data_IF_098270084627
#
_entry.id   IF_098270084627
#
_cell.length_a   1.000
_cell.length_b   1.000
_cell.length_c   1.000
_cell.angle_alpha   90.00
_cell.angle_beta   90.00
_cell.angle_gamma   90.00
#
_symmetry.space_group_name_H-M   'P 1'
#
loop_
_entity.id
_entity.type
_entity.pdbx_description
1 polymer ?
#
# COMPACT_ATOMS: atom_id res chain seq x y z
N UNK A 1 10.54 33.78 4.51
CA UNK A 1 8.97 33.96 4.28
C UNK A 1 8.43 34.83 3.23
N UNK A 2 9.58 35.88 2.80
CA UNK A 2 9.14 37.09 2.02
C UNK A 2 9.17 36.46 0.54
N UNK A 3 10.51 35.92 0.13
CA UNK A 3 10.09 35.42 -1.66
C UNK A 3 9.22 34.73 -1.87
N UNK A 4 8.75 33.85 -1.47
CA UNK A 4 7.90 32.86 -1.86
C UNK A 4 6.22 33.87 -1.74
N UNK A 5 5.77 34.42 -1.14
CA UNK A 5 4.30 35.53 -0.73
C UNK A 5 4.62 36.56 -2.28
N UNK A 6 6.19 37.18 -2.48
CA UNK A 6 6.38 38.44 -3.17
C UNK A 6 5.94 37.64 -4.10
N UNK A 7 6.65 36.35 -4.80
CA UNK A 7 5.97 35.87 -6.39
C UNK A 7 5.06 34.95 -6.42
N UNK A 8 4.57 34.65 -5.35
CA UNK A 8 2.89 34.20 -5.91
C UNK A 8 3.01 32.52 -5.81
N UNK A 9 4.86 32.12 -5.24
CA UNK A 9 4.83 30.54 -5.39
C UNK A 9 3.98 29.72 -4.66
N UNK A 10 3.37 28.67 -5.27
CA UNK A 10 2.46 27.83 -5.06
C UNK A 10 3.18 27.23 -3.99
N UNK A 11 2.91 26.68 -2.45
CA UNK A 11 3.43 25.49 -1.79
C UNK A 11 2.84 24.09 -1.89
N UNK A 12 3.81 23.44 -2.79
CA UNK A 12 3.23 22.03 -3.23
C UNK A 12 4.10 20.70 -2.05
N UNK A 13 2.90 19.97 -1.48
CA UNK A 13 3.60 18.85 -0.73
C UNK A 13 4.33 17.88 -1.37
N UNK A 14 5.61 18.07 -1.25
CA UNK A 14 6.49 17.04 -1.68
C UNK A 14 7.36 15.61 -0.67
N UNK A 15 7.23 14.52 -1.45
CA UNK A 15 7.83 13.70 -0.84
C UNK A 15 9.15 13.56 -1.46
N UNK A 16 10.34 13.70 -0.69
CA UNK A 16 11.82 13.68 -1.29
C UNK A 16 12.53 11.94 -0.43
N UNK A 17 12.57 11.00 -1.74
CA UNK A 17 14.08 10.07 -1.54
C UNK A 17 15.02 10.46 -2.28
N UNK A 18 15.92 10.56 -1.30
CA UNK A 18 17.42 10.84 -1.33
C UNK A 18 18.27 9.82 -1.84
N UNK A 19 19.44 9.67 -2.70
CA UNK A 19 20.01 8.53 -3.26
C UNK A 19 21.14 7.97 -1.76
N UNK A 20 21.09 9.06 -0.14
CA UNK A 20 21.63 8.03 0.32
C UNK A 20 20.66 7.50 1.60
N UNK A 21 19.60 7.12 0.95
CA UNK A 21 18.23 6.36 1.89
C UNK A 21 18.60 5.42 2.82
N UNK A 22 19.94 4.72 2.11
CA UNK A 22 20.13 3.23 3.26
C UNK A 22 21.42 3.65 3.82
N UNK A 23 21.74 4.30 3.90
CA UNK A 23 22.67 5.41 5.26
C UNK A 23 21.31 5.64 6.43
N UNK A 24 20.43 6.29 6.06
CA UNK A 24 19.34 6.66 7.00
C UNK A 24 18.69 5.32 7.73
N UNK A 25 18.37 4.46 6.71
CA UNK A 25 18.03 3.20 7.36
C UNK A 25 18.91 2.55 7.93
N UNK A 26 19.93 3.08 8.10
CA UNK A 26 21.02 1.55 8.66
C UNK A 26 21.40 2.84 9.90
N UNK A 27 21.30 4.05 9.72
CA UNK A 27 21.27 4.80 11.00
C UNK A 27 19.84 4.96 11.87
N UNK A 28 18.40 4.80 11.48
CA UNK A 28 17.42 4.36 11.93
C UNK A 28 17.41 2.97 12.75
N UNK A 29 18.26 1.78 11.73
CA UNK A 29 18.18 0.57 12.89
C UNK A 29 18.65 0.64 13.69
N UNK A 30 19.98 0.92 14.08
CA UNK A 30 21.17 1.13 15.02
C UNK A 30 20.29 1.71 16.25
N UNK A 31 19.24 2.97 16.03
CA UNK A 31 18.89 3.35 17.45
C UNK A 31 17.83 2.31 17.57
N UNK A 32 17.23 1.75 16.62
CA UNK A 32 15.32 0.77 17.18
C UNK A 32 16.39 -0.22 17.76
N UNK A 33 17.97 -0.57 18.22
CA UNK A 33 18.27 -1.76 18.70
C UNK A 33 18.08 -1.80 20.29
N UNK A 34 16.50 -1.46 20.38
CA UNK A 34 16.40 -1.66 21.93
C UNK A 34 15.77 -3.04 22.37
N UNK A 35 16.22 -4.08 22.06
CA UNK A 35 15.91 -5.39 21.71
C UNK A 35 16.41 -5.84 23.76
N UNK A 36 16.66 -5.30 24.53
CA UNK A 36 16.51 -5.15 26.09
C UNK A 36 15.22 -4.50 26.77
N UNK A 37 14.82 -4.26 26.04
CA UNK A 37 13.41 -3.75 26.79
C UNK A 37 12.44 -4.77 26.55
N UNK A 38 11.75 -4.49 28.43
CA UNK A 38 10.94 -6.03 28.36
C UNK A 38 9.45 -5.80 27.28
N UNK A 39 8.90 -7.05 26.83
CA UNK A 39 7.54 -7.05 26.14
C UNK A 39 6.68 -6.07 26.26
N UNK A 40 6.53 -5.94 27.24
CA UNK A 40 4.86 -4.89 27.53
C UNK A 40 5.69 -3.19 27.37
N UNK A 41 6.82 -3.16 27.64
CA UNK A 41 7.48 -1.73 27.42
C UNK A 41 7.99 -1.40 26.18
N UNK A 42 7.82 -2.60 25.33
CA UNK A 42 8.24 -2.83 24.09
C UNK A 42 6.62 -1.92 23.27
N UNK A 43 5.58 -2.84 23.63
CA UNK A 43 4.55 -2.35 23.07
C UNK A 43 4.17 -0.89 23.56
N UNK A 44 4.39 -0.08 24.21
CA UNK A 44 4.28 0.74 25.05
C UNK A 44 5.19 2.06 24.34
N UNK A 45 6.14 1.56 24.19
CA UNK A 45 7.20 2.85 23.51
C UNK A 45 7.41 2.67 21.70
N UNK A 46 6.94 1.82 21.13
CA UNK A 46 6.12 1.64 20.02
C UNK A 46 4.90 2.30 19.55
N UNK A 47 3.95 2.38 20.74
CA UNK A 47 2.36 3.15 20.51
C UNK A 47 3.00 4.87 20.99
N UNK A 48 4.54 4.96 20.77
CA UNK A 48 4.67 6.52 21.85
C UNK A 48 5.90 7.43 20.81
N UNK A 49 6.14 6.87 20.06
CA UNK A 49 7.48 7.59 19.39
C UNK A 49 6.54 7.94 18.34
N UNK A 50 6.47 9.35 18.39
CA UNK A 50 5.54 9.69 17.53
C UNK A 50 6.46 9.69 15.71
N UNK A 51 5.18 9.37 14.86
CA UNK A 51 6.33 9.51 13.34
C UNK A 51 7.04 10.49 13.07
N UNK A 52 6.59 11.72 13.32
CA UNK A 52 6.72 13.12 13.61
C UNK A 52 8.27 13.26 13.99
N UNK A 53 8.34 12.61 14.88
CA UNK A 53 9.64 12.38 15.56
C UNK A 53 10.64 11.91 14.82
N UNK A 54 10.55 10.52 13.77
CA UNK A 54 11.55 10.00 13.54
C UNK A 54 11.84 10.77 12.25
N UNK A 55 10.52 11.20 11.81
CA UNK A 55 10.75 11.71 10.01
C UNK A 55 11.47 13.45 10.01
N UNK A 56 11.36 14.37 11.45
CA UNK A 56 11.99 15.44 11.74
C UNK A 56 13.70 14.80 12.04
N UNK A 57 13.73 14.14 12.82
CA UNK A 57 14.80 13.93 13.34
C UNK A 57 16.08 12.90 11.83
N UNK A 58 15.51 12.45 10.84
CA UNK A 58 16.19 11.95 9.86
C UNK A 58 16.70 13.35 9.14
N UNK A 59 15.55 14.01 8.67
CA UNK A 59 15.73 15.36 8.27
C UNK A 59 16.69 16.27 9.13
N UNK A 60 16.50 16.28 10.51
CA UNK A 60 17.94 16.85 11.36
C UNK A 60 19.02 16.74 10.64
N UNK A 61 19.22 15.10 11.00
CA UNK A 61 21.11 14.45 10.32
C UNK A 61 21.32 14.85 9.49
N UNK A 62 20.18 14.95 8.24
CA UNK A 62 20.63 15.09 6.59
C UNK A 62 20.65 16.45 6.81
N UNK A 63 20.19 17.18 6.87
CA UNK A 63 20.91 18.35 7.20
C UNK A 63 22.01 19.16 7.62
N UNK A 64 22.30 18.43 8.98
CA UNK A 64 23.71 18.33 9.46
C UNK A 64 24.52 18.17 8.12
N UNK A 65 24.48 16.98 7.86
CA UNK A 65 25.32 16.17 6.73
C UNK A 65 25.58 17.02 5.31
N UNK A 66 24.58 17.11 4.70
CA UNK A 66 24.28 17.73 3.88
C UNK A 66 23.77 19.50 3.28
N UNK A 67 23.45 19.76 4.55
CA UNK A 67 23.48 21.44 4.21
C UNK A 67 21.86 21.27 4.76
N UNK A 68 21.27 23.00 5.06
CA UNK A 68 20.03 22.97 4.94
C UNK A 68 18.92 23.17 4.45
N UNK A 69 19.26 23.15 2.75
CA UNK A 69 18.68 23.12 1.45
C UNK A 69 18.07 21.97 1.45
N UNK A 70 18.48 20.73 2.24
CA UNK A 70 17.38 19.49 1.92
C UNK A 70 16.32 19.06 2.55
N UNK A 71 15.59 18.89 1.22
CA UNK A 71 13.98 18.70 1.30
C UNK A 71 13.54 18.30 2.72
N UNK A 72 12.61 18.34 3.00
CA UNK A 72 12.15 17.31 4.34
C UNK A 72 11.80 15.93 4.00
N UNK A 73 12.62 14.81 4.84
CA UNK A 73 12.38 13.58 4.64
C UNK A 73 11.53 12.27 5.21
N UNK A 74 10.11 12.88 4.47
CA UNK A 74 8.91 12.52 5.27
C UNK A 74 8.44 11.14 4.47
N UNK A 75 9.40 9.83 4.05
CA UNK A 75 8.83 8.76 3.78
C UNK A 75 9.18 7.95 5.04
N UNK A 76 8.14 6.84 5.10
CA UNK A 76 8.03 5.85 6.27
C UNK A 76 9.75 5.00 6.11
N UNK A 77 9.92 4.36 7.02
CA UNK A 77 11.13 3.14 7.22
C UNK A 77 10.75 1.87 7.01
N UNK A 78 11.15 1.14 6.53
CA UNK A 78 10.38 -0.13 6.41
C UNK A 78 9.61 -0.76 7.65
N UNK A 79 10.19 -0.82 8.45
CA UNK A 79 9.63 -1.32 9.88
C UNK A 79 8.14 -0.52 10.49
N UNK A 80 8.37 0.96 9.63
CA UNK A 80 6.61 1.86 9.98
C UNK A 80 5.42 1.46 8.85
N UNK A 81 6.24 0.99 7.66
CA UNK A 81 5.92 0.70 6.49
C UNK A 81 4.78 -0.80 6.88
N UNK A 82 5.68 -1.69 7.39
CA UNK A 82 4.81 -3.22 8.56
C UNK A 82 3.99 -2.80 9.28
N UNK A 83 4.27 -1.96 10.12
CA UNK A 83 3.38 -1.72 11.35
C UNK A 83 1.93 -1.01 10.20
N UNK A 84 1.98 -0.01 9.56
CA UNK A 84 1.07 1.29 9.16
C UNK A 84 0.15 -0.16 8.36
N UNK A 85 0.37 -1.49 7.64
CA UNK A 85 0.24 -2.08 6.64
C UNK A 85 -0.86 -3.22 7.61
N UNK A 86 -0.18 -3.51 8.60
CA UNK A 86 -0.89 -4.56 9.90
C UNK A 86 -1.94 -2.94 10.88
N UNK A 87 -2.13 -2.45 10.67
CA UNK A 87 -3.12 -1.00 11.43
C UNK A 87 -4.35 -0.75 10.32
N UNK A 88 -3.84 -0.40 8.94
CA UNK A 88 -4.76 -0.33 7.86
C UNK A 88 -5.38 -1.60 7.92
N UNK A 89 -5.07 -2.81 7.95
CA UNK A 89 -5.32 -4.13 7.23
C UNK A 89 -6.62 -4.52 8.33
N UNK A 90 -5.99 -4.45 9.61
CA UNK A 90 -6.86 -4.66 11.13
C UNK A 90 -8.09 -3.28 10.90
N UNK A 91 -7.43 -2.40 10.50
CA UNK A 91 -9.02 -1.26 10.39
C UNK A 91 -9.81 -1.35 9.39
N UNK A 92 -9.40 -1.89 8.33
CA UNK A 92 -10.50 -3.19 7.24
C UNK A 92 -11.42 -3.60 8.08
N UNK A 93 -10.28 -4.72 8.48
CA UNK A 93 -11.23 -6.16 9.34
C UNK A 93 -12.53 -5.40 10.21
N UNK A 94 -12.02 -4.45 11.25
CA UNK A 94 -13.04 -3.95 12.17
C UNK A 94 -14.25 -3.34 11.35
N UNK A 95 -14.08 -2.34 9.81
CA UNK A 95 -15.11 -1.86 9.12
C UNK A 95 -15.74 -3.44 8.82
N UNK A 96 -14.98 -3.90 8.07
CA UNK A 96 -15.92 -5.29 7.46
C UNK A 96 -16.59 -5.88 8.40
N UNK A 97 -16.61 -6.50 9.42
CA UNK A 97 -17.10 -6.99 11.04
C UNK A 97 -17.98 -6.03 10.83
N UNK A 98 -17.70 -5.07 11.21
CA UNK A 98 -18.89 -4.14 11.72
C UNK A 98 -20.26 -4.30 10.30
N UNK A 99 -19.86 -4.06 9.25
CA UNK A 99 -20.69 -4.01 7.88
C UNK A 99 -21.72 -4.89 8.25
N UNK A 100 -20.74 -6.32 7.93
CA UNK A 100 -21.21 -7.78 7.88
C UNK A 100 -22.39 -7.81 9.12
N UNK A 101 -22.05 -7.53 10.43
CA UNK A 101 -23.39 -6.88 11.39
C UNK A 101 -24.41 -6.60 11.13
N UNK A 102 -24.02 -5.66 10.29
CA UNK A 102 -25.11 -4.46 9.70
C UNK A 102 -26.23 -5.05 8.68
N UNK A 103 -25.68 -5.92 7.46
CA UNK A 103 -26.29 -6.72 6.79
C UNK A 103 -26.74 -7.92 7.05
N UNK A 104 -26.05 -8.33 7.78
CA UNK A 104 -26.86 -9.30 8.32
C UNK A 104 -28.09 -9.72 9.06
N UNK A 105 -28.28 -8.37 10.04
CA UNK A 105 -29.35 -7.87 10.88
C UNK A 105 -30.66 -7.67 10.05
N UNK A 106 -30.06 -6.70 9.14
CA UNK A 106 -31.24 -5.66 7.81
C UNK A 106 -31.96 -7.22 6.96
N UNK A 107 -30.92 -8.61 6.81
CA UNK A 107 -31.02 -9.39 5.74
C UNK A 107 -32.15 -10.55 6.50
N UNK A 108 -31.51 -10.10 8.04
CA UNK A 108 -32.51 -11.32 8.97
C UNK A 108 -34.40 -10.67 8.43
N UNK A 109 -34.47 -8.79 8.90
CA UNK A 109 -35.40 -8.84 8.77
C UNK A 109 -36.32 -8.46 7.49
N UNK A 110 -35.43 -8.95 5.83
CA UNK A 110 -35.94 -9.55 5.16
C UNK A 110 -36.54 -10.19 4.73
N UNK A 111 -36.14 -11.33 5.39
CA UNK A 111 -35.96 -12.54 5.00
C UNK A 111 -37.20 -13.25 5.94
N UNK A 112 -37.86 -12.35 6.92
CA UNK A 112 -38.76 -12.88 7.72
C UNK A 112 -40.03 -11.94 7.20
N UNK A 113 -39.63 -10.80 6.70
CA UNK A 113 -41.29 -10.45 5.76
C UNK A 113 -41.30 -11.40 4.43
N UNK A 114 -40.42 -11.51 4.03
CA UNK A 114 -40.66 -12.28 2.67
C UNK A 114 -41.11 -13.54 2.84
N UNK A 115 -40.97 -14.42 4.05
CA UNK A 115 -41.91 -15.23 4.50
C UNK A 115 -42.84 -15.18 4.92
N UNK A 116 -43.21 -13.86 5.64
CA UNK A 116 -44.66 -14.17 5.99
C UNK A 116 -45.56 -13.19 5.01
N UNK A 117 -45.03 -12.64 4.19
CA UNK A 117 -45.76 -11.67 2.85
C UNK A 117 -46.47 -12.88 1.97
N UNK A 118 -45.74 -14.14 2.14
CA UNK A 118 -45.81 -15.24 1.39
C UNK A 118 -45.44 -14.88 -0.44
N UNK A 119 -45.26 -13.66 -0.84
CA UNK A 119 -44.51 -13.36 -1.90
C UNK A 119 -43.39 -14.80 -2.65
N UNK A 120 -43.93 -15.31 -3.70
CA UNK A 120 -43.54 -16.28 -4.48
C UNK A 120 -43.03 -15.48 -5.56
N UNK A 121 -41.34 -15.17 -5.64
CA UNK A 121 -40.83 -14.64 -6.36
C UNK A 121 -40.50 -15.95 -7.39
N UNK A 122 -40.49 -15.42 -9.18
CA UNK A 122 -40.67 -16.55 -10.26
C UNK A 122 -39.42 -17.08 -10.41
N UNK A 123 -38.34 -16.91 -9.67
CA UNK A 123 -36.97 -17.26 -9.72
C UNK A 123 -36.83 -18.69 -9.25
N UNK A 124 -36.10 -19.81 -10.17
CA UNK A 124 -35.89 -20.69 -10.19
C UNK A 124 -35.26 -21.24 -8.42
N UNK A 125 -35.75 -21.56 -7.72
CA UNK A 125 -34.68 -21.92 -6.40
C UNK A 125 -33.65 -22.59 -6.52
N UNK A 126 -33.51 -23.44 -7.01
CA UNK A 126 -32.66 -24.28 -7.65
C UNK A 126 -31.23 -23.38 -8.14
N UNK A 127 -31.49 -22.41 -8.69
CA UNK A 127 -30.67 -21.46 -9.62
C UNK A 127 -30.07 -20.86 -8.35
N UNK A 128 -30.77 -20.41 -7.18
CA UNK A 128 -30.50 -19.81 -5.95
C UNK A 128 -29.57 -20.31 -5.15
N UNK A 129 -30.41 -21.45 -4.74
CA UNK A 129 -29.04 -22.55 -4.06
C UNK A 129 -27.60 -23.07 -4.81
N UNK A 130 -27.48 -22.86 -6.35
CA UNK A 130 -26.36 -23.10 -6.90
C UNK A 130 -25.47 -21.48 -6.79
N UNK A 131 -25.91 -20.41 -6.78
CA UNK A 131 -25.20 -19.13 -6.67
C UNK A 131 -25.26 -18.94 -5.22
N UNK A 132 -25.36 -19.46 -4.29
CA UNK A 132 -25.36 -19.21 -3.20
C UNK A 132 -24.18 -20.38 -2.39
N UNK A 133 -23.78 -21.53 -2.88
CA UNK A 133 -23.21 -22.67 -2.65
C UNK A 133 -22.14 -21.86 -3.23
N UNK A 134 -21.60 -21.18 -4.14
CA UNK A 134 -20.35 -20.97 -5.03
C UNK A 134 -20.15 -19.70 -4.20
N UNK A 135 -20.63 -18.71 -3.47
CA UNK A 135 -20.38 -17.33 -3.06
C UNK A 135 -19.89 -18.20 -1.60
N UNK A 136 -20.49 -19.16 -1.27
CA UNK A 136 -19.79 -19.75 0.02
C UNK A 136 -18.70 -20.00 0.09
N UNK A 137 -18.65 -21.28 -1.28
CA UNK A 137 -16.89 -21.29 -1.80
C UNK A 137 -15.90 -20.53 -1.75
N UNK A 138 -16.23 -19.31 -2.42
CA UNK A 138 -15.47 -18.65 -2.79
C UNK A 138 -14.79 -17.59 -1.46
N UNK A 139 -15.76 -17.49 -0.48
CA UNK A 139 -15.95 -16.72 1.00
C UNK A 139 -14.90 -17.64 1.74
N UNK A 140 -14.43 -18.97 1.54
CA UNK A 140 -13.95 -19.81 2.40
C UNK A 140 -12.81 -19.96 1.61
N UNK A 141 -12.31 -19.96 0.46
CA UNK A 141 -11.34 -20.10 -0.34
C UNK A 141 -10.51 -18.72 -0.61
N UNK A 142 -10.95 -17.43 0.10
CA UNK A 142 -10.27 -15.99 0.35
C UNK A 142 -9.22 -15.98 1.55
N UNK A 143 -8.29 -15.17 1.17
CA UNK A 143 -7.50 -14.92 2.45
C UNK A 143 -8.15 -14.57 3.31
N UNK A 144 -9.41 -14.40 3.81
CA UNK A 144 -10.59 -13.91 4.86
C UNK A 144 -11.17 -15.36 5.47
N UNK A 145 -11.09 -16.70 4.93
CA UNK A 145 -12.11 -17.64 5.43
C UNK A 145 -12.09 -18.07 6.95
N UNK A 146 -11.76 -17.24 7.24
CA UNK A 146 -11.93 -17.63 9.08
C UNK A 146 -12.07 -16.14 9.79
N UNK A 147 -13.08 -15.10 9.44
CA UNK A 147 -13.60 -13.94 10.03
C UNK A 147 -14.88 -14.56 10.68
N UNK A 148 -14.97 -15.81 10.94
CA UNK A 148 -16.46 -16.37 11.11
C UNK A 148 -17.20 -16.65 12.19
N UNK A 149 -17.28 -15.97 13.15
CA UNK A 149 -18.33 -16.21 14.18
C UNK A 149 -19.94 -16.56 13.50
N UNK A 150 -20.00 -15.55 13.25
CA UNK A 150 -21.09 -15.47 12.57
C UNK A 150 -21.83 -16.38 11.18
N UNK A 151 -20.59 -16.81 11.08
CA UNK A 151 -20.41 -18.27 10.36
C UNK A 151 -21.44 -19.70 10.81
N UNK A 152 -21.37 -19.68 12.18
CA UNK A 152 -21.92 -20.96 12.11
C UNK A 152 -23.57 -21.16 12.38
N UNK A 153 -23.82 -19.86 11.99
CA UNK A 153 -25.35 -19.16 12.39
C UNK A 153 -25.68 -19.34 10.65
N UNK A 154 -24.95 -19.21 9.78
CA UNK A 154 -25.20 -18.83 8.41
C UNK A 154 -24.84 -20.32 7.80
N UNK A 155 -23.80 -21.01 8.27
CA UNK A 155 -23.49 -22.40 7.73
C UNK A 155 -24.86 -23.57 8.43
N UNK A 156 -25.50 -23.01 9.51
CA UNK A 156 -26.26 -23.65 9.82
C UNK A 156 -28.24 -23.63 9.19
N UNK A 157 -27.79 -21.88 8.65
CA UNK A 157 -29.05 -21.44 7.57
C UNK A 157 -28.84 -22.69 6.57
N UNK A 158 -27.62 -22.40 6.03
CA UNK A 158 -27.36 -23.27 4.60
C UNK A 158 -27.65 -24.60 4.50
N UNK A 159 -27.32 -25.68 5.79
CA UNK A 159 -27.29 -26.47 6.29
C UNK A 159 -29.07 -26.78 6.38
N UNK A 160 -29.98 -25.93 7.02
CA UNK A 160 -31.13 -26.07 6.72
C UNK A 160 -31.91 -25.88 5.54
N UNK A 161 -31.66 -24.92 4.87
CA UNK A 161 -31.96 -24.71 3.29
C UNK A 161 -31.83 -26.18 2.45
N UNK A 162 -30.47 -26.34 2.38
CA UNK A 162 -30.14 -27.61 2.08
C UNK A 162 -30.53 -29.08 2.66
N UNK A 163 -31.37 -28.93 3.51
CA UNK A 163 -32.00 -30.33 4.06
C UNK A 163 -33.42 -29.86 3.49
N UNK A 164 -34.00 -29.03 3.59
CA UNK A 164 -35.44 -28.33 3.11
C UNK A 164 -35.47 -28.75 1.55
N UNK A 165 -34.63 -28.58 0.48
CA UNK A 165 -34.45 -28.53 -0.83
C UNK A 165 -34.46 -30.11 -1.13
N UNK A 166 -34.61 -30.86 -0.35
CA UNK A 166 -34.69 -32.17 -0.56
C UNK A 166 -36.21 -32.77 0.08
N UNK A 167 -37.29 -32.08 0.19
CA UNK A 167 -38.41 -31.86 0.30
C UNK A 167 -38.87 -31.17 -0.39
N UNK A 168 -39.57 -31.33 -1.49
CA UNK A 168 -40.17 -30.57 -2.68
C UNK A 168 -41.30 -29.74 -2.02
N UNK A 169 -41.85 -29.82 -1.02
CA UNK A 169 -42.78 -28.96 -0.88
C UNK A 169 -42.26 -27.52 -0.56
N UNK A 170 -41.76 -27.16 0.19
CA UNK A 170 -40.93 -25.88 0.13
C UNK A 170 -40.44 -24.64 -0.34
N UNK A 171 -40.27 -25.21 -1.75
CA UNK A 171 -39.45 -24.79 -2.97
C UNK A 171 -39.83 -23.42 -3.17
N UNK A 172 -41.59 -23.27 -3.36
CA UNK A 172 -42.26 -22.06 -3.47
C UNK A 172 -42.02 -20.53 -2.60
N UNK A 173 -42.40 -20.96 -1.78
CA UNK A 173 -42.94 -20.23 -0.23
C UNK A 173 -40.96 -19.82 0.45
N UNK A 174 -40.36 -20.47 -0.37
CA UNK A 174 -38.63 -20.14 0.81
C UNK A 174 -37.63 -19.48 -0.61
N UNK A 175 -38.30 -18.90 -1.83
CA UNK A 175 -37.58 -18.47 -3.18
C UNK A 175 -37.44 -17.44 -2.64
N UNK A 176 -38.53 -15.89 -1.96
CA UNK A 176 -38.14 -14.91 -1.46
C UNK A 176 -37.03 -14.88 -0.59
N UNK A 177 -37.23 -15.58 0.45
CA UNK A 177 -35.69 -15.79 1.58
C UNK A 177 -34.59 -16.01 1.19
N UNK A 178 -34.71 -16.63 0.22
CA UNK A 178 -33.34 -17.52 -0.60
C UNK A 178 -33.10 -16.05 -1.61
N UNK A 179 -33.80 -15.52 -2.02
CA UNK A 179 -33.08 -14.68 -2.74
C UNK A 179 -32.58 -13.26 -2.08
N UNK A 180 -33.45 -12.90 -1.10
CA UNK A 180 -32.85 -11.73 -0.40
C UNK A 180 -31.40 -12.34 0.32
N UNK A 181 -31.27 -13.52 1.08
CA UNK A 181 -29.79 -13.91 1.56
C UNK A 181 -28.97 -13.95 0.15
N UNK A 182 -28.79 -14.78 -0.59
CA UNK A 182 -28.16 -14.31 -1.68
C UNK A 182 -27.20 -12.90 -2.17
N UNK A 183 -28.50 -12.46 -1.88
CA UNK A 183 -27.81 -10.85 -2.24
C UNK A 183 -27.28 -10.13 -1.18
N UNK A 184 -27.69 -10.24 0.08
CA UNK A 184 -26.67 -10.21 1.00
C UNK A 184 -25.04 -11.19 0.93
N UNK A 185 -25.41 -11.98 0.52
CA UNK A 185 -23.85 -12.28 0.24
C UNK A 185 -23.33 -12.04 -0.49
N UNK A 186 -23.87 -11.49 -1.88
CA UNK A 186 -22.75 -10.57 -3.13
C UNK A 186 -22.73 -8.93 -2.35
N UNK A 187 -23.44 -8.76 -1.44
CA UNK A 187 -23.15 -6.98 -0.93
C UNK A 187 -21.93 -7.50 -0.19
N UNK A 188 -22.10 -8.50 0.69
CA UNK A 188 -20.73 -8.72 1.39
C UNK A 188 -19.20 -8.83 1.04
N UNK A 189 -19.21 -10.02 -0.12
CA UNK A 189 -18.17 -10.33 -1.12
C UNK A 189 -17.72 -8.82 -1.80
N UNK A 190 -18.67 -7.66 -2.20
CA UNK A 190 -18.47 -6.84 -2.85
C UNK A 190 -17.60 -5.84 -1.84
N UNK A 191 -17.96 -5.59 -0.75
CA UNK A 191 -17.72 -4.19 0.55
C UNK A 191 -16.16 -5.25 0.61
N UNK A 192 -16.24 -6.57 1.05
CA UNK A 192 -14.91 -7.12 1.36
C UNK A 192 -13.78 -6.71 0.65
N UNK A 193 -14.15 -6.67 -1.18
CA UNK A 193 -13.17 -6.92 -2.33
C UNK A 193 -12.53 -5.12 -2.44
N UNK A 194 -13.54 -4.19 -2.33
CA UNK A 194 -13.73 -3.23 -2.34
C UNK A 194 -12.72 -2.60 -1.00
N UNK A 195 -12.79 -3.29 -0.07
CA UNK A 195 -11.99 -2.44 1.21
C UNK A 195 -10.59 -3.17 1.50
N UNK A 196 -10.09 -4.20 0.87
CA UNK A 196 -8.55 -4.88 0.67
C UNK A 196 -8.12 -4.22 -0.67
N UNK A 197 -8.79 -3.95 -1.89
CA UNK A 197 -8.29 -3.51 -3.27
C UNK A 197 -7.10 -2.66 -3.27
N UNK A 198 -7.22 -1.45 -2.30
CA UNK A 198 -5.81 -0.92 -2.22
C UNK A 198 -4.87 -1.64 -1.80
N UNK A 199 -4.95 -2.38 -1.00
CA UNK A 199 -3.79 -2.82 -0.31
C UNK A 199 -2.95 -4.54 -0.78
N UNK A 200 -4.50 -4.70 -1.54
CA UNK A 200 -3.94 -6.00 -2.74
C UNK A 200 -2.97 -5.61 -3.68
N UNK A 201 -3.73 -4.42 -4.37
CA UNK A 201 -3.23 -3.67 -5.62
C UNK A 201 -1.69 -3.40 -5.12
N UNK A 202 -1.60 -2.86 -4.37
CA UNK A 202 0.00 -2.50 -3.31
C UNK A 202 0.89 -3.73 -3.36
N UNK A 203 0.30 -4.82 -2.78
CA UNK A 203 1.26 -6.15 -2.56
C UNK A 203 1.34 -6.45 -3.69
N UNK A 204 0.28 -7.06 -4.86
CA UNK A 204 0.86 -7.43 -6.31
C UNK A 204 1.85 -6.45 -7.11
N UNK A 205 1.61 -4.88 -6.93
CA UNK A 205 2.64 -4.38 -7.53
C UNK A 205 4.00 -4.72 -6.77
N UNK A 206 4.37 -5.01 -5.29
CA UNK A 206 6.01 -4.94 -4.74
C UNK A 206 5.70 -6.70 -4.88
N UNK A 207 5.02 -7.40 -5.39
CA UNK A 207 5.28 -8.78 -5.32
C UNK A 207 5.42 -9.40 -7.02
N UNK A 208 5.55 -8.57 -7.91
CA UNK A 208 6.42 -8.58 -9.27
C UNK A 208 7.62 -8.69 -9.38
N UNK A 209 8.26 -7.45 -8.33
CA UNK A 209 9.92 -7.58 -7.93
C UNK A 209 10.64 -8.38 -6.60
N UNK A 210 9.37 -9.57 -6.33
CA UNK A 210 9.98 -10.37 -5.23
C UNK A 210 10.23 -11.57 -5.75
N UNK A 211 11.38 -11.97 -5.74
CA UNK A 211 11.89 -13.67 -6.00
C UNK A 211 11.59 -14.61 -4.73
N UNK A 212 11.00 -15.63 -5.01
CA UNK A 212 10.96 -16.82 -4.17
C UNK A 212 10.53 -16.19 -2.66
N UNK A 213 9.74 -15.06 -2.46
CA UNK A 213 8.89 -14.92 -1.02
C UNK A 213 8.12 -13.88 -1.58
N UNK A 214 6.81 -13.62 -0.70
CA UNK A 214 5.78 -12.78 -1.18
C UNK A 214 5.25 -12.12 0.21
N UNK A 215 5.32 -10.68 -0.12
CA UNK A 215 4.75 -9.78 0.60
C UNK A 215 2.92 -10.08 0.83
N UNK A 216 2.50 -10.93 2.26
CA UNK A 216 1.52 -10.75 2.31
C UNK A 216 1.00 -10.58 3.40
N UNK A 217 -0.07 -10.67 4.03
CA UNK A 217 -1.06 -10.87 4.92
C UNK A 217 -1.90 -12.12 5.48
N UNK A 218 -1.94 -12.00 7.01
CA UNK A 218 -3.11 -13.52 7.17
C UNK A 218 -3.83 -13.20 7.91
N UNK A 219 -4.89 -13.08 8.04
CA UNK A 219 -6.01 -13.07 9.58
C UNK A 219 -5.85 -13.90 9.93
N UNK A 220 -5.85 -13.87 11.64
CA UNK A 220 -5.79 -15.34 12.39
C UNK A 220 -7.31 -14.73 13.09
N UNK A 221 -7.75 -15.81 13.72
CA UNK A 221 -9.49 -15.72 14.54
C UNK A 221 -8.65 -15.59 16.13
N UNK A 222 -7.61 -15.91 16.73
CA UNK A 222 -7.15 -15.74 17.50
C UNK A 222 -6.32 -14.65 18.06
N UNK A 223 -6.14 -14.08 16.98
CA UNK A 223 -5.18 -12.73 16.76
C UNK A 223 -5.80 -11.64 16.58
N UNK A 224 -6.09 -11.12 17.55
CA UNK A 224 -6.43 -9.32 17.53
C UNK A 224 -5.86 -8.10 15.98
N UNK A 225 -4.30 -9.20 16.27
CA UNK A 225 -3.38 -8.48 14.76
C UNK A 225 -3.25 -9.24 14.06
N UNK A 226 -3.43 -8.93 12.69
CA UNK A 226 -3.13 -9.53 11.38
C UNK A 226 -1.60 -9.80 11.44
N UNK A 227 -1.20 -10.68 10.70
CA UNK A 227 0.18 -11.36 10.38
C UNK A 227 -0.07 -10.62 8.86
N UNK A 228 1.33 -10.11 8.69
CA UNK A 228 1.46 -9.00 7.47
C UNK A 228 3.21 -8.98 7.30
N UNK A 229 3.88 -9.58 6.38
CA UNK A 229 5.13 -10.13 6.78
C UNK A 229 5.55 -10.56 5.05
N UNK A 230 6.77 -11.30 4.83
CA UNK A 230 7.37 -11.84 3.48
C UNK A 230 6.62 -13.26 4.18
N UNK A 231 5.77 -14.22 3.05
CA UNK A 231 5.68 -15.74 3.03
C UNK A 231 6.07 -15.80 2.06
N UNK A 232 7.04 -17.28 2.39
CA UNK A 232 8.08 -18.14 1.68
C UNK A 232 7.54 -19.16 1.01
N UNK A 233 7.61 -20.03 0.13
CA UNK A 233 7.61 -21.38 -0.56
C UNK A 233 7.02 -22.28 0.46
N UNK A 234 7.85 -22.10 1.37
CA UNK A 234 7.70 -23.37 2.88
C UNK A 234 6.62 -23.02 3.26
N UNK A 235 5.91 -21.69 3.51
CA UNK A 235 4.88 -21.77 4.51
C UNK A 235 5.46 -20.75 5.82
N UNK A 236 6.65 -20.44 6.07
CA UNK A 236 7.00 -19.77 6.85
C UNK A 236 6.95 -18.04 6.70
N UNK A 237 7.17 -17.68 8.02
CA UNK A 237 7.05 -16.50 8.15
C UNK A 237 8.33 -15.17 8.43
N UNK A 238 8.60 -14.28 7.64
CA UNK A 238 9.76 -13.11 8.35
C UNK A 238 9.12 -12.18 8.24
N UNK A 239 10.02 -10.97 8.93
CA UNK A 239 9.52 -9.79 8.79
C UNK A 239 9.70 -9.21 7.62
N UNK A 240 9.49 -7.83 7.25
CA UNK A 240 10.22 -6.70 6.11
C UNK A 240 11.51 -6.99 6.06
N UNK A 241 11.96 -6.57 7.18
CA UNK A 241 13.60 -6.37 7.36
C UNK A 241 14.64 -7.29 7.14
N UNK A 242 13.56 -8.60 5.95
CA UNK A 242 14.67 -9.47 6.01
C UNK A 242 14.57 -9.31 4.41
N UNK A 243 14.36 -8.43 3.76
CA UNK A 243 14.45 -7.86 2.49
C UNK A 243 15.69 -7.56 2.40
N UNK A 244 15.89 -7.30 0.86
CA UNK A 244 17.53 -6.97 0.45
C UNK A 244 17.09 -5.55 0.83
N UNK A 245 18.23 -4.67 0.53
CA UNK A 245 18.35 -3.00 0.45
C UNK A 245 17.56 -3.16 -0.41
N UNK A 246 17.80 -3.20 -2.05
CA UNK A 246 16.84 -2.89 -3.10
C UNK A 246 15.41 -3.22 -3.09
N UNK A 247 14.86 -3.99 -2.60
CA UNK A 247 13.79 -4.65 -1.95
C UNK A 247 12.92 -3.58 -1.52
N UNK A 248 13.76 -3.55 -0.06
CA UNK A 248 13.54 -2.50 0.91
C UNK A 248 13.14 -1.04 0.24
N UNK A 249 14.14 -0.59 -0.33
CA UNK A 249 14.10 0.56 -1.16
C UNK A 249 12.50 0.48 -1.74
N UNK A 250 12.40 -0.72 -2.52
CA UNK A 250 11.40 -0.41 -3.89
C UNK A 250 10.09 -0.42 -3.20
N UNK A 251 9.70 -1.31 -2.32
CA UNK A 251 8.78 -1.18 -0.93
C UNK A 251 8.54 0.12 -0.63
N UNK A 252 9.52 0.82 -0.37
CA UNK A 252 9.66 2.11 0.01
C UNK A 252 9.03 3.19 -0.29
N UNK A 253 9.68 3.49 -1.57
CA UNK A 253 9.26 4.11 -3.00
C UNK A 253 7.52 3.66 -2.83
N UNK A 254 7.29 2.73 -3.94
CA UNK A 254 5.69 2.38 -4.13
C UNK A 254 4.88 2.77 -2.92
N UNK A 255 5.49 2.67 -2.03
CA UNK A 255 4.66 2.96 -0.22
C UNK A 255 4.19 4.45 -0.71
N UNK A 256 5.26 5.05 -0.77
CA UNK A 256 5.06 6.76 -0.65
C UNK A 256 4.34 7.10 -2.10
N UNK A 257 4.21 6.87 -3.08
CA UNK A 257 3.74 6.88 -4.22
C UNK A 257 2.21 6.49 -4.00
N UNK A 258 1.89 5.46 -3.39
CA UNK A 258 0.43 4.91 -3.12
C UNK A 258 0.00 6.03 -2.07
N UNK A 259 0.77 5.80 -0.64
CA UNK A 259 -0.32 6.47 0.30
C UNK A 259 -0.06 7.38 0.77
N UNK A 260 0.82 8.53 0.38
CA UNK A 260 1.29 9.78 0.81
C UNK A 260 -0.01 10.44 0.01
N UNK A 261 -1.20 10.64 0.39
CA UNK A 261 -1.60 11.46 0.16
C UNK A 261 -1.69 12.72 -0.27
N UNK A 262 -1.18 13.54 1.25
CA UNK A 262 -0.85 15.41 1.22
C UNK A 262 -0.02 15.61 -0.06
N UNK A 263 0.80 14.34 -0.88
CA UNK A 263 2.39 14.96 -1.10
C UNK A 263 1.38 15.05 -2.84
N UNK A 264 1.69 16.17 -3.74
CA UNK A 264 1.13 16.22 -5.38
C UNK A 264 2.39 15.76 -6.10
N UNK A 265 3.74 15.90 -5.30
CA UNK A 265 5.00 15.49 -5.87
C UNK A 265 5.86 14.83 -5.90
N UNK A 266 6.25 13.86 -5.90
CA UNK A 266 7.43 12.59 -5.81
C UNK A 266 9.04 13.31 -6.41
N UNK A 267 9.46 13.48 -5.29
CA UNK A 267 11.16 13.38 -5.87
C UNK A 267 11.82 12.28 -5.82
N UNK A 268 12.49 11.72 -6.78
CA UNK A 268 13.36 10.60 -6.32
C UNK A 268 14.88 11.15 -7.27
N UNK A 269 16.00 10.74 -6.32
CA UNK A 269 17.49 10.77 -6.67
C UNK A 269 17.68 9.24 -6.65
N UNK A 270 18.31 9.30 -7.27
CA UNK A 270 18.96 7.66 -8.05
C UNK A 270 18.31 6.46 -7.54
N UNK A 271 17.54 6.25 -7.92
CA UNK A 271 16.21 4.85 -7.78
C UNK A 271 16.83 3.83 -7.99
N UNK A 272 18.12 4.14 -8.90
CA UNK A 272 18.73 2.64 -9.51
C UNK A 272 19.73 2.04 -8.71
N UNK A 273 19.89 2.52 -7.42
CA UNK A 273 21.13 1.96 -6.84
C UNK A 273 20.57 0.70 -5.87
N UNK A 274 21.10 -0.02 -5.77
CA UNK A 274 21.22 -1.03 -5.56
C UNK A 274 19.60 -1.75 -5.87
N UNK A 275 19.05 -2.16 -7.18
CA UNK A 275 18.19 -2.22 -8.18
C UNK A 275 18.95 -3.11 -9.23
N UNK A 276 18.35 -4.18 -9.62
CA UNK A 276 18.64 -5.14 -10.86
C UNK A 276 18.08 -4.28 -11.99
N UNK A 277 18.79 -4.36 -13.11
CA UNK A 277 18.50 -4.13 -14.20
C UNK A 277 17.03 -3.72 -14.67
N UNK A 278 16.63 -4.99 -14.74
CA UNK A 278 14.87 -5.18 -15.21
C UNK A 278 14.46 -4.95 -14.06
N UNK A 279 14.34 -4.31 -13.27
CA UNK A 279 13.68 -3.68 -12.05
C UNK A 279 13.93 -2.32 -12.31
N UNK A 280 14.96 -1.61 -12.92
CA UNK A 280 14.99 -0.37 -13.66
C UNK A 280 13.71 -0.23 -14.87
N UNK A 281 14.13 -1.12 -15.32
CA UNK A 281 13.17 -0.90 -16.78
C UNK A 281 11.71 -0.41 -16.46
N UNK A 282 11.54 -1.47 -15.19
CA UNK A 282 9.83 -1.69 -15.30
C UNK A 282 9.33 -0.20 -14.19
N UNK A 283 10.61 -0.02 -13.14
CA UNK A 283 10.22 0.72 -11.98
C UNK A 283 9.14 1.94 -12.00
N UNK A 284 9.83 2.58 -13.24
CA UNK A 284 8.51 3.70 -13.44
C UNK A 284 7.01 3.50 -14.02
N UNK A 285 7.02 2.76 -14.60
CA UNK A 285 5.91 2.27 -15.25
C UNK A 285 4.90 1.32 -14.21
N UNK A 286 5.13 0.77 -13.23
CA UNK A 286 4.95 0.28 -11.83
C UNK A 286 4.26 1.33 -11.33
N UNK A 287 5.09 2.53 -10.91
CA UNK A 287 5.04 3.42 -10.13
C UNK A 287 3.87 4.32 -10.89
N UNK A 288 4.04 4.51 -12.00
CA UNK A 288 2.72 5.57 -13.05
C UNK A 288 1.17 5.05 -12.79
N UNK A 289 1.37 3.34 -12.96
CA UNK A 289 -0.30 2.27 -12.56
C UNK A 289 -0.67 3.06 -11.33
N UNK A 290 0.35 3.33 -10.10
CA UNK A 290 -0.36 3.51 -8.57
C UNK A 290 -0.08 5.19 -8.42
N UNK A 291 0.00 6.04 -9.14
CA UNK A 291 0.35 7.32 -8.71
C UNK A 291 -0.63 8.42 -8.78
N UNK A 292 -1.89 7.67 -9.46
CA UNK A 292 -2.80 8.89 -9.48
C UNK A 292 -2.65 9.74 -10.45
N UNK A 293 -3.18 11.20 -9.55
CA UNK A 293 -2.78 12.60 -10.16
C UNK A 293 -1.59 13.07 -9.16
N UNK A 294 -0.78 12.26 -9.47
CA UNK A 294 0.25 12.80 -8.44
C UNK A 294 1.69 13.14 -9.66
N UNK A 295 2.98 13.75 -9.25
CA UNK A 295 3.60 13.81 -9.96
C UNK A 295 5.40 13.32 -9.93
N UNK A 296 5.71 12.33 -10.51
CA UNK A 296 7.11 11.55 -10.27
C UNK A 296 8.04 12.69 -10.43
N UNK A 297 9.13 12.97 -10.50
CA UNK A 297 10.38 13.77 -10.98
C UNK A 297 11.73 13.03 -10.43
N UNK A 298 12.20 12.49 -11.13
CA UNK A 298 13.81 11.31 -10.99
C UNK A 298 14.54 12.44 -11.16
N UNK A 299 15.74 11.93 -10.78
CA UNK A 299 17.49 11.98 -11.07
C UNK A 299 17.71 10.87 -10.92
N UNK A 300 18.20 10.86 -11.99
CA UNK A 300 19.02 9.50 -12.16
C UNK A 300 20.05 9.73 -13.40
N UNK A 301 21.28 8.18 -13.16
CA UNK A 301 22.90 8.27 -14.05
C UNK A 301 22.24 6.90 -15.04
N UNK A 302 21.36 6.32 -14.43
CA UNK A 302 20.82 5.29 -15.47
C UNK A 302 19.98 5.41 -16.72
N UNK A 303 20.19 5.40 -18.12
CA UNK A 303 18.99 5.49 -18.95
C UNK A 303 17.70 4.76 -18.81
N UNK A 304 18.29 3.02 -18.20
CA UNK A 304 17.14 1.84 -18.02
C UNK A 304 15.81 2.50 -17.40
N UNK A 305 16.04 3.34 -16.42
CA UNK A 305 15.30 4.01 -15.42
C UNK A 305 14.32 4.89 -16.37
N UNK A 306 14.42 5.40 -17.31
CA UNK A 306 14.19 6.60 -18.30
C UNK A 306 13.73 5.77 -19.37
N UNK A 307 13.48 4.66 -19.87
CA UNK A 307 13.57 3.71 -21.27
C UNK A 307 12.45 3.82 -22.15
N UNK A 308 11.12 3.71 -20.94
CA UNK A 308 9.72 3.75 -21.75
C UNK A 308 9.29 5.32 -21.56
N UNK A 309 10.05 6.35 -21.06
CA UNK A 309 9.76 7.87 -20.88
C UNK A 309 10.47 8.71 -21.77
N UNK A 310 10.93 8.21 -22.41
CA UNK A 310 12.26 9.55 -23.08
C UNK A 310 12.26 11.11 -23.43
N UNK A 311 10.50 11.31 -23.61
CA UNK A 311 9.78 12.35 -24.16
C UNK A 311 9.44 13.21 -22.85
N UNK A 312 9.73 12.61 -21.52
CA UNK A 312 10.04 13.14 -20.09
C UNK A 312 11.26 13.56 -20.01
N UNK A 313 12.54 12.88 -20.48
CA UNK A 313 13.91 13.09 -20.49
C UNK A 313 14.27 14.58 -20.70
N UNK A 314 15.46 14.72 -19.64
CA UNK A 314 16.07 16.25 -19.70
C UNK A 314 17.40 15.99 -19.24
N UNK A 315 18.07 16.25 -20.34
CA UNK A 315 19.42 16.06 -19.72
C UNK A 315 20.10 17.13 -19.34
N UNK A 316 20.94 16.99 -18.14
CA UNK A 316 21.57 18.17 -17.46
C UNK A 316 23.06 18.39 -17.57
N UNK A 317 23.42 18.98 -18.67
CA UNK A 317 25.11 19.27 -18.97
C UNK A 317 25.24 20.18 -18.39
N UNK A 318 26.58 20.03 -17.46
CA UNK A 318 27.15 21.60 -17.03
C UNK A 318 27.82 22.23 -18.40
N UNK A 319 27.62 23.70 -18.29
CA UNK A 319 28.14 24.90 -18.75
C UNK A 319 29.41 25.06 -18.31
N UNK A 320 30.26 24.85 -18.52
CA UNK A 320 31.76 25.23 -18.21
C UNK A 320 31.76 26.78 -18.59
N UNK A 321 31.97 27.63 -18.28
CA UNK A 321 32.25 28.97 -18.35
C UNK A 321 33.25 29.30 -18.42
N UNK A 322 34.23 29.46 -18.84
CA UNK A 322 35.83 29.22 -19.16
C UNK A 322 35.54 31.02 -18.68
N UNK A 323 35.89 31.25 -17.51
CA UNK A 323 36.24 32.93 -17.31
C UNK A 323 37.47 33.21 -17.35
N UNK A 324 38.38 32.71 -17.86
CA UNK A 324 39.78 32.57 -18.52
C UNK A 324 40.06 33.12 -20.08
N UNK A 325 39.10 33.97 -20.40
CA UNK A 325 39.91 34.32 -22.07
C UNK A 325 39.14 36.10 -22.12
N UNK A 326 39.58 37.04 -20.94
CA UNK A 326 38.90 37.68 -20.44
C UNK A 326 40.42 38.59 -20.24
N UNK A 327 41.49 38.13 -19.64
CA UNK A 327 42.45 38.08 -19.13
C UNK A 327 43.81 38.63 -20.35
N UNK A 328 43.60 38.30 -21.41
CA UNK A 328 44.48 38.32 -22.52
C UNK A 328 44.56 39.16 -23.54
N UNK A 329 43.57 39.78 -23.46
CA UNK A 329 43.55 40.96 -24.71
C UNK A 329 44.19 42.27 -23.47
N UNK A 330 44.74 42.67 -22.47
CA UNK A 330 45.30 43.47 -21.89
C UNK A 330 46.42 43.58 -22.21
N UNK A 331 47.43 42.89 -22.93
CA UNK A 331 49.17 43.00 -22.79
C UNK A 331 49.47 43.12 -24.53
N UNK A 332 48.51 43.31 -25.45
CA UNK A 332 49.12 43.50 -26.66
C UNK A 332 49.02 44.41 -27.28
N UNK A 333 49.01 46.05 -26.65
CA UNK A 333 48.93 47.38 -27.61
C UNK A 333 50.19 47.92 -26.65
N UNK A 334 51.37 47.90 -26.62
CA UNK A 334 52.63 48.86 -26.26
C UNK A 334 53.62 47.93 -26.66
N UNK A 335 53.92 48.34 -28.02
CA UNK A 335 55.31 48.52 -28.68
C UNK A 335 55.17 48.44 -30.05
N UNK A 336 55.18 49.69 -31.01
CA UNK A 336 55.64 49.55 -32.17
C UNK A 336 54.99 51.01 -32.78
N UNK A 337 55.50 51.84 -31.78
CA UNK A 337 56.41 53.44 -32.55
C UNK A 337 58.07 53.66 -32.67
N UNK A 338 58.56 53.32 -33.62
CA UNK A 338 59.45 54.54 -34.07
C UNK A 338 60.33 53.76 -35.43
#
# INVERSE_FOLDING_TARGET
MGFVKVNNIRHIGTSYFPAFRTMLEAWSSRRENTRNLPREVRKMYFNRVNRVNRVNRATDFSRQLFGQFLPEINYPSPIDIEHNLCDEIRNQQIKIASYESSVFSDSFVKVFSALLEGKSIDVNADQLLHEISQLTAESTSSKLGDLEENSNTYRELQELVNKSAKHGDLKISASGALAVYRDALKERQSFQQEAFKEIDTYFEVVNTFLDKKELSYSLDKNKRIPKVGLKFPDGTWSSIMVMSSGERQLLTMLYAVTRMSRNSSVLIDEPEISLHIDWQEDLLKKMMKQLGNRQIIVCTHSPAIAADFDNYMKEVSPIFNDSSQNDSDFLSNEEDEF
#
